data_IF_565345527972
#
_entry.id   IF_565345527972
#
_cell.length_a   1.000
_cell.length_b   1.000
_cell.length_c   1.000
_cell.angle_alpha   90.00
_cell.angle_beta   90.00
_cell.angle_gamma   90.00
#
_symmetry.space_group_name_H-M   'P 1'
#
loop_
_entity.id
_entity.type
_entity.pdbx_description
1 polymer ?
#
# COMPACT_ATOMS: atom_id res chain seq x y z
N UNK A 1 1.25 -10.90 33.77
CA UNK A 1 2.18 -11.08 32.60
C UNK A 1 2.82 -12.57 33.10
N UNK A 2 2.24 -13.27 31.73
CA UNK A 2 2.81 -14.28 31.32
C UNK A 2 4.50 -14.79 31.14
N UNK A 3 5.40 -15.13 31.76
CA UNK A 3 6.89 -15.34 31.87
C UNK A 3 7.26 -16.69 31.44
N UNK A 4 7.48 -16.79 30.03
CA UNK A 4 7.82 -18.76 29.69
C UNK A 4 9.27 -18.13 29.47
N UNK A 5 9.91 -18.95 30.03
CA UNK A 5 11.23 -19.72 30.14
C UNK A 5 11.48 -20.63 28.75
N UNK A 6 12.09 -20.07 28.26
CA UNK A 6 12.78 -20.88 26.83
C UNK A 6 13.89 -21.80 27.35
N UNK A 7 13.62 -22.99 27.13
CA UNK A 7 14.82 -23.97 27.89
C UNK A 7 15.54 -24.28 26.09
N UNK A 8 16.39 -24.44 25.52
CA UNK A 8 17.03 -24.90 24.84
C UNK A 8 16.89 -26.36 24.58
N UNK A 9 16.12 -26.72 23.65
CA UNK A 9 16.13 -28.25 23.63
C UNK A 9 17.39 -28.89 22.81
N UNK A 10 17.41 -30.54 22.53
CA UNK A 10 18.17 -30.90 21.89
C UNK A 10 18.30 -29.94 20.29
N UNK A 11 19.43 -29.67 19.43
CA UNK A 11 19.80 -29.30 18.49
C UNK A 11 18.92 -30.77 17.56
N UNK A 12 18.12 -30.40 16.57
CA UNK A 12 17.51 -31.65 15.67
C UNK A 12 18.28 -30.81 14.75
N UNK A 13 19.00 -31.86 14.15
CA UNK A 13 19.46 -31.74 11.94
C UNK A 13 18.69 -31.45 11.42
N UNK A 14 18.79 -30.20 10.55
CA UNK A 14 17.67 -30.06 9.45
C UNK A 14 16.50 -29.75 9.51
N UNK A 15 16.84 -28.85 11.02
CA UNK A 15 15.42 -27.98 11.15
C UNK A 15 15.85 -26.48 10.80
N UNK A 16 15.50 -25.88 9.42
CA UNK A 16 15.89 -24.81 8.85
C UNK A 16 14.45 -23.55 9.05
N UNK A 17 14.03 -23.46 10.01
CA UNK A 17 13.05 -23.00 10.53
C UNK A 17 12.87 -21.49 9.64
N UNK A 18 14.23 -20.61 10.19
CA UNK A 18 14.30 -19.54 9.36
C UNK A 18 14.01 -20.09 8.08
N UNK A 19 14.98 -20.19 6.86
CA UNK A 19 14.98 -20.59 5.58
C UNK A 19 13.55 -20.88 5.46
N UNK A 20 12.87 -21.72 6.00
CA UNK A 20 11.48 -22.28 5.47
C UNK A 20 10.48 -20.65 5.74
N UNK A 21 10.53 -20.06 6.48
CA UNK A 21 10.01 -18.77 6.75
C UNK A 21 10.01 -17.67 5.97
N UNK A 22 11.38 -17.51 5.70
CA UNK A 22 11.80 -17.02 4.20
C UNK A 22 11.44 -17.16 3.05
N UNK A 23 11.13 -19.07 2.70
CA UNK A 23 10.64 -19.16 1.60
C UNK A 23 9.24 -18.83 1.44
N UNK A 24 8.29 -18.96 2.74
CA UNK A 24 7.14 -19.06 2.70
C UNK A 24 6.30 -17.37 2.37
N UNK A 25 7.53 -16.55 3.33
CA UNK A 25 7.54 -15.45 2.44
C UNK A 25 7.60 -14.70 1.10
N UNK A 26 8.33 -15.09 0.49
CA UNK A 26 9.04 -15.02 -0.47
C UNK A 26 7.78 -15.23 -1.62
N UNK A 27 7.15 -16.33 -2.10
CA UNK A 27 5.73 -17.05 -2.14
C UNK A 27 4.77 -16.48 -1.67
N UNK A 28 4.36 -15.77 -0.74
CA UNK A 28 3.36 -15.07 -0.87
C UNK A 28 3.25 -13.73 -1.42
N UNK A 29 4.55 -12.93 -1.22
CA UNK A 29 5.18 -11.70 -1.94
C UNK A 29 4.51 -12.11 -3.78
N UNK A 30 4.97 -13.43 -4.13
CA UNK A 30 5.02 -13.26 -5.55
C UNK A 30 3.95 -13.91 -6.02
N UNK A 31 2.70 -14.67 -5.18
CA UNK A 31 1.29 -14.90 -5.46
C UNK A 31 0.58 -13.90 -5.24
N UNK A 32 1.14 -12.85 -4.18
CA UNK A 32 0.24 -11.38 -4.41
C UNK A 32 0.64 -10.76 -5.63
N UNK A 33 2.05 -10.72 -6.12
CA UNK A 33 2.05 -9.70 -7.10
C UNK A 33 1.48 -10.37 -8.80
N UNK A 34 1.38 -12.14 -8.57
CA UNK A 34 0.92 -12.38 -9.93
C UNK A 34 -1.22 -12.56 -9.71
N UNK A 35 -1.29 -11.31 -8.63
CA UNK A 35 -2.71 -11.41 -8.48
C UNK A 35 -2.82 -9.60 -8.66
N UNK A 36 -1.90 -9.15 -9.21
CA UNK A 36 -2.19 -7.97 -9.26
C UNK A 36 -2.89 -6.93 -10.01
N UNK A 37 -4.29 -6.35 -9.91
CA UNK A 37 -4.79 -4.91 -10.96
C UNK A 37 -3.39 -4.61 -11.35
N UNK A 38 -3.71 -4.42 -12.49
CA UNK A 38 -3.13 -3.37 -13.52
C UNK A 38 -2.72 -1.89 -13.12
N UNK A 39 -3.43 -1.56 -12.22
CA UNK A 39 -3.58 -0.38 -11.17
C UNK A 39 -2.42 -0.23 -10.05
N UNK A 40 -2.59 -1.34 -9.44
CA UNK A 40 -1.76 -1.50 -8.45
C UNK A 40 0.20 -2.00 -9.05
N UNK A 41 -0.14 -3.00 -10.13
CA UNK A 41 0.98 -3.13 -10.95
C UNK A 41 1.80 -1.57 -11.41
N UNK A 42 0.99 -0.70 -11.71
CA UNK A 42 1.68 0.62 -12.12
C UNK A 42 2.07 1.35 -11.16
N UNK A 43 1.18 1.13 -9.66
CA UNK A 43 2.48 1.75 -8.65
C UNK A 43 3.96 1.01 -7.84
N UNK A 44 3.83 -0.23 -8.10
CA UNK A 44 5.11 -0.69 -8.19
C UNK A 44 6.16 -0.40 -8.87
N UNK A 45 5.76 -0.80 -9.96
CA UNK A 45 6.60 -0.82 -11.33
C UNK A 45 6.94 0.71 -11.53
N UNK A 46 6.43 1.66 -10.95
CA UNK A 46 6.58 3.60 -11.07
C UNK A 46 7.86 3.69 -9.65
N UNK A 47 7.84 2.83 -8.69
CA UNK A 47 8.30 2.84 -7.35
C UNK A 47 9.78 1.88 -7.63
N UNK A 48 10.02 0.79 -8.17
CA UNK A 48 10.88 -0.37 -9.01
C UNK A 48 11.62 0.79 -10.14
N UNK A 49 11.30 1.30 -11.10
CA UNK A 49 11.84 2.06 -11.96
C UNK A 49 12.28 3.37 -11.38
N UNK A 50 12.06 3.92 -10.17
CA UNK A 50 11.96 5.19 -9.73
C UNK A 50 14.31 4.79 -8.86
N UNK A 51 13.89 3.56 -8.20
CA UNK A 51 15.12 2.98 -7.20
C UNK A 51 16.03 2.66 -8.35
N UNK A 52 15.94 2.05 -9.47
CA UNK A 52 16.78 1.70 -10.39
C UNK A 52 17.31 2.57 -11.09
N UNK A 53 16.46 4.09 -11.02
CA UNK A 53 17.99 5.00 -11.92
C UNK A 53 17.15 4.72 -13.74
N UNK A 54 15.68 3.94 -13.81
CA UNK A 54 15.59 3.43 -15.15
C UNK A 54 14.27 4.01 -15.71
N UNK A 55 14.22 5.55 -16.48
CA UNK A 55 12.88 5.51 -17.01
C UNK A 55 12.20 4.37 -17.87
N UNK A 56 12.27 3.91 -17.93
CA UNK A 56 11.61 2.26 -18.42
C UNK A 56 9.97 2.74 -18.42
N UNK A 57 9.60 2.74 -19.92
CA UNK A 57 8.14 3.24 -20.27
C UNK A 57 7.16 2.17 -20.01
N UNK A 58 6.36 2.05 -18.70
CA UNK A 58 5.99 0.89 -18.28
C UNK A 58 4.49 0.63 -19.42
N UNK A 59 4.90 -0.16 -20.19
CA UNK A 59 3.56 -0.89 -21.20
C UNK A 59 2.85 -2.00 -20.48
N UNK A 60 1.80 -1.51 -19.82
CA UNK A 60 0.43 -1.61 -19.38
C UNK A 60 -0.61 -1.30 -19.92
N UNK A 61 -1.69 -2.14 -20.30
CA UNK A 61 -3.12 -1.91 -20.67
C UNK A 61 -3.92 -1.51 -19.15
N UNK A 62 -3.87 -0.66 -19.12
CA UNK A 62 -4.38 0.21 -17.87
C UNK A 62 -6.28 0.00 -18.03
N UNK A 63 -7.32 -0.01 -17.22
CA UNK A 63 -8.32 -0.11 -17.33
C UNK A 63 -9.08 1.76 -17.78
N UNK A 64 -9.82 1.33 -18.25
CA UNK A 64 -10.79 3.23 -18.53
C UNK A 64 -10.86 3.87 -17.20
N UNK A 65 -10.36 3.52 -16.43
CA UNK A 65 -10.96 4.53 -15.22
C UNK A 65 -9.46 5.15 -14.98
N UNK A 66 -8.22 4.20 -15.17
CA UNK A 66 -6.89 5.10 -15.25
C UNK A 66 -6.82 6.72 -16.08
N UNK A 67 -7.87 6.97 -16.82
CA UNK A 67 -7.82 8.05 -17.57
C UNK A 67 -9.00 9.64 -17.00
N UNK A 68 -9.87 8.65 -15.60
CA UNK A 68 -10.61 9.57 -15.36
C UNK A 68 -9.72 9.88 -13.83
N UNK A 69 -10.68 11.28 -13.05
CA UNK A 69 -10.09 11.79 -12.46
C UNK A 69 -10.72 11.37 -10.96
N UNK A 70 -9.63 11.21 -9.90
CA UNK A 70 -10.30 10.20 -8.71
C UNK A 70 -9.23 10.61 -7.58
N UNK A 71 -9.22 10.81 -5.99
CA UNK A 71 -8.28 10.95 -5.04
C UNK A 71 -7.89 9.33 -4.99
N UNK A 72 -6.69 9.07 -4.59
CA UNK A 72 -5.86 7.61 -4.73
C UNK A 72 -5.01 8.01 -3.52
N UNK A 73 -5.21 6.31 -2.78
CA UNK A 73 -4.20 6.50 -2.16
C UNK A 73 -3.36 4.60 -2.32
N UNK A 74 -2.14 5.27 -2.36
CA UNK A 74 -1.17 4.28 -2.05
C UNK A 74 -0.35 3.41 -1.48
N UNK A 75 -1.03 2.44 -0.23
CA UNK A 75 -0.03 2.04 0.30
C UNK A 75 1.05 1.05 0.07
N UNK A 76 2.01 0.83 1.01
CA UNK A 76 3.04 -0.59 1.00
C UNK A 76 2.98 -0.96 2.17
N UNK A 77 3.32 -1.89 2.02
CA UNK A 77 3.00 -3.10 2.85
C UNK A 77 4.50 -4.21 2.50
N UNK A 78 5.03 -4.26 4.32
CA UNK A 78 6.77 -5.28 4.25
C UNK A 78 6.20 -6.35 5.49
N UNK A 79 6.16 -7.13 4.91
CA UNK A 79 5.66 -8.38 5.92
C UNK A 79 4.24 -8.31 6.49
N UNK A 80 3.40 -7.88 5.82
CA UNK A 80 2.17 -7.48 6.43
C UNK A 80 1.72 -6.29 7.28
N UNK A 81 3.20 -5.17 7.48
CA UNK A 81 3.10 -3.96 8.42
C UNK A 81 2.76 -3.35 7.36
N UNK A 82 2.75 -1.90 7.72
CA UNK A 82 2.43 -0.90 7.22
C UNK A 82 3.87 -0.40 6.67
N UNK A 83 4.36 -0.07 5.32
CA UNK A 83 5.69 0.54 5.15
C UNK A 83 6.01 2.19 4.30
N UNK A 84 4.85 2.43 4.00
CA UNK A 84 4.43 3.56 3.75
C UNK A 84 3.10 3.71 3.12
N UNK A 85 2.30 4.75 3.28
CA UNK A 85 0.95 5.42 2.63
C UNK A 85 0.98 7.01 2.90
N UNK A 86 0.57 7.20 1.50
CA UNK A 86 0.00 8.34 0.95
C UNK A 86 -0.83 8.63 -0.41
N UNK A 87 -1.50 9.33 0.30
CA UNK A 87 -2.90 9.53 -0.92
C UNK A 87 -3.52 11.10 -0.95
N UNK A 88 -4.28 11.06 -2.08
CA UNK A 88 -5.00 12.18 -1.95
C UNK A 88 -5.90 12.13 -2.16
N UNK A 89 -7.44 13.33 -1.54
CA UNK A 89 -8.33 12.77 -0.87
C UNK A 89 -9.17 13.56 -2.17
N UNK A 90 -8.40 14.52 -3.20
CA UNK A 90 -9.29 15.47 -4.34
C UNK A 90 -8.01 14.84 -5.54
N UNK A 91 -8.39 14.61 -6.44
CA UNK A 91 -7.30 14.56 -7.49
C UNK A 91 -6.67 15.94 -7.79
N UNK A 92 -5.29 15.66 -7.72
CA UNK A 92 -4.21 16.45 -8.16
C UNK A 92 -3.50 16.44 -9.25
N UNK A 93 -3.35 14.95 -10.02
CA UNK A 93 -3.14 14.79 -11.38
C UNK A 93 -4.35 15.27 -12.33
N UNK A 94 -4.16 15.25 -13.86
CA UNK A 94 -4.94 14.85 -14.72
C UNK A 94 -5.57 13.75 -14.78
N UNK A 95 -5.37 12.87 -14.27
CA UNK A 95 -5.43 11.39 -14.11
C UNK A 95 -5.12 10.79 -13.35
N UNK A 96 -6.26 9.33 -13.08
CA UNK A 96 -5.75 8.05 -12.30
C UNK A 96 -4.39 7.98 -12.06
N UNK A 97 -3.83 7.61 -12.95
CA UNK A 97 -2.59 6.68 -13.68
C UNK A 97 -1.43 7.92 -12.93
N UNK A 98 -1.81 8.99 -13.45
CA UNK A 98 -0.27 9.92 -12.62
C UNK A 98 -0.77 10.01 -11.57
N UNK A 99 -1.72 10.06 -10.96
CA UNK A 99 -2.26 10.48 -9.42
C UNK A 99 -1.26 9.10 -8.77
N UNK A 100 -1.68 8.08 -9.46
CA UNK A 100 -1.14 6.34 -8.51
C UNK A 100 0.71 6.72 -8.46
N UNK A 101 1.11 7.05 -10.52
CA UNK A 101 2.90 7.46 -10.07
C UNK A 101 3.38 8.25 -9.06
N UNK A 102 2.42 9.71 -9.22
CA UNK A 102 2.66 10.82 -7.74
C UNK A 102 2.83 9.87 -6.40
N UNK A 103 1.35 9.70 -5.81
CA UNK A 103 1.46 9.01 -4.77
C UNK A 103 2.30 7.76 -4.40
N UNK A 104 2.73 6.67 -5.48
CA UNK A 104 3.71 5.74 -5.31
C UNK A 104 4.86 6.08 -4.82
N UNK A 105 5.39 7.38 -5.15
CA UNK A 105 6.49 7.94 -4.98
C UNK A 105 6.81 8.71 -3.66
N UNK A 106 5.68 9.93 -3.42
CA UNK A 106 5.70 9.75 -2.16
C UNK A 106 5.42 9.12 -0.84
N UNK A 107 4.74 7.47 -1.45
CA UNK A 107 4.28 6.95 -0.28
C UNK A 107 5.84 5.93 0.21
N UNK A 108 6.85 6.12 -1.05
CA UNK A 108 7.92 4.87 -0.81
C UNK A 108 9.38 6.13 -0.28
N UNK A 109 9.00 7.26 -0.77
CA UNK A 109 10.17 8.14 -0.45
C UNK A 109 9.92 9.52 0.25
N UNK A 110 8.66 9.63 0.49
CA UNK A 110 8.35 10.67 1.10
C UNK A 110 7.48 11.01 2.30
N UNK A 111 6.94 9.56 2.62
CA UNK A 111 6.33 9.20 3.96
C UNK A 111 6.89 9.85 5.24
N UNK A 112 6.63 10.71 6.23
CA UNK A 112 7.87 11.15 7.35
C UNK A 112 7.62 10.12 8.42
N UNK A 113 6.99 8.97 8.45
CA UNK A 113 6.70 8.27 9.52
C UNK A 113 8.29 7.15 9.15
N UNK A 114 8.32 6.86 7.98
CA UNK A 114 9.11 5.90 7.38
C UNK A 114 10.68 6.40 6.79
N UNK A 115 11.73 5.81 6.61
CA UNK A 115 12.98 6.05 5.55
C UNK A 115 12.41 5.36 4.34
N UNK A 116 13.14 6.35 3.65
CA UNK A 116 12.74 6.22 1.96
C UNK A 116 13.27 4.95 1.76
N UNK A 117 12.44 3.82 1.05
CA UNK A 117 12.54 2.59 0.23
C UNK A 117 13.82 2.24 -0.35
N UNK A 118 14.21 1.19 -0.33
CA UNK A 118 15.73 0.72 -0.10
C UNK A 118 15.68 -0.48 -1.20
N UNK A 119 16.55 -0.72 -2.79
CA UNK A 119 16.55 -1.88 -3.26
C UNK A 119 16.47 -3.15 -2.87
N UNK A 120 16.78 -3.36 -1.57
CA UNK A 120 16.77 -4.93 -0.94
C UNK A 120 15.68 -4.68 -0.37
N UNK A 121 14.68 -4.00 -0.17
CA UNK A 121 13.27 -4.53 -0.17
C UNK A 121 12.61 -4.91 -0.96
N UNK A 122 12.56 -4.23 -2.11
CA UNK A 122 11.95 -4.25 -3.33
C UNK A 122 11.07 -6.02 -3.32
N UNK A 123 11.63 -7.31 -3.05
CA UNK A 123 11.09 -8.67 -3.24
C UNK A 123 10.46 -8.69 -2.13
N UNK A 124 10.13 -7.45 -1.08
CA UNK A 124 9.07 -8.51 0.05
C UNK A 124 8.21 -7.28 0.44
N UNK A 125 8.30 -5.95 -1.07
CA UNK A 125 6.95 -5.25 -0.72
C UNK A 125 5.45 -5.18 -1.43
N UNK A 126 4.69 -5.39 -1.04
CA UNK A 126 3.52 -5.36 -1.39
C UNK A 126 2.71 -4.08 -1.24
N UNK A 127 2.02 -3.93 -2.20
CA UNK A 127 1.18 -2.51 -2.87
C UNK A 127 -0.27 -2.46 -2.83
N UNK A 128 -0.81 -1.52 -2.38
CA UNK A 128 -1.94 -1.71 -2.47
C UNK A 128 -2.69 -0.13 -3.30
N UNK A 129 -3.45 0.20 -4.19
CA UNK A 129 -4.07 1.10 -4.83
C UNK A 129 -5.32 1.17 -4.36
N UNK A 130 -5.60 2.17 -3.23
CA UNK A 130 -7.32 2.68 -2.94
C UNK A 130 -7.45 3.72 -3.96
N UNK A 131 -8.69 3.66 -5.02
CA UNK A 131 -9.58 4.56 -5.99
C UNK A 131 -10.55 4.99 -5.19
N UNK A 132 -10.76 6.51 -4.45
CA UNK A 132 -11.61 7.18 -4.08
C UNK A 132 -13.23 7.45 -4.83
N UNK A 133 -14.16 7.05 -4.76
CA UNK A 133 -15.23 7.54 -4.96
C UNK A 133 -15.63 9.27 -4.50
N UNK A 134 -16.61 10.03 -5.51
CA UNK A 134 -16.51 11.46 -5.08
C UNK A 134 -16.79 11.29 -3.72
N UNK A 135 -17.26 12.35 -2.82
CA UNK A 135 -17.66 12.18 -1.34
C UNK A 135 -18.88 12.51 -1.38
N UNK A 136 -19.61 12.25 -0.59
CA UNK A 136 -21.26 12.19 -0.60
C UNK A 136 -21.97 12.90 0.91
N UNK A 137 -21.94 14.21 1.11
CA UNK A 137 -22.31 14.63 2.45
C UNK A 137 -23.51 13.48 3.03
N UNK A 138 -23.41 13.19 4.24
CA UNK A 138 -24.01 12.34 4.91
C UNK A 138 -25.02 13.30 5.77
N UNK A 139 -26.43 13.03 6.13
CA UNK A 139 -27.08 13.93 7.64
C UNK A 139 -27.52 12.97 8.58
N UNK A 140 -26.45 11.94 8.88
CA UNK A 140 -26.82 10.99 9.67
C UNK A 140 -25.51 10.57 10.22
N UNK A 141 -25.19 10.00 11.38
CA UNK A 141 -24.31 9.21 11.47
C UNK A 141 -24.55 7.76 11.77
N UNK A 142 -25.58 7.38 11.08
CA UNK A 142 -26.34 6.17 11.47
C UNK A 142 -26.07 5.44 9.65
N UNK A 143 -25.41 6.53 8.62
CA UNK A 143 -25.42 6.22 7.26
C UNK A 143 -24.19 5.54 7.53
N UNK A 144 -23.42 6.02 8.47
CA UNK A 144 -21.57 5.82 8.09
C UNK A 144 -21.86 3.84 8.28
N UNK A 145 -21.24 3.28 7.29
CA UNK A 145 -20.49 2.20 7.74
C UNK A 145 -19.02 1.78 7.72
N UNK A 146 -18.60 1.94 8.50
CA UNK A 146 -16.67 2.11 8.57
C UNK A 146 -16.45 0.93 7.45
N UNK A 147 -17.06 -0.06 7.94
CA UNK A 147 -16.30 -1.66 6.24
C UNK A 147 -16.83 -1.00 4.94
N UNK A 148 -17.47 0.32 4.72
CA UNK A 148 -17.48 0.19 3.36
C UNK A 148 -17.38 1.62 2.81
N UNK A 149 -17.70 2.42 4.18
CA UNK A 149 -17.27 3.93 3.68
C UNK A 149 -16.28 4.55 4.66
N UNK A 150 -15.40 5.60 4.08
CA UNK A 150 -13.85 6.35 4.47
C UNK A 150 -15.06 7.53 5.19
N UNK A 151 -14.77 8.91 6.23
CA UNK A 151 -15.23 9.73 6.60
C UNK A 151 -13.71 10.99 6.17
N UNK A 152 -14.93 11.64 5.66
CA UNK A 152 -13.99 13.15 6.08
C UNK A 152 -14.40 13.91 7.14
N UNK A 153 -13.67 14.15 7.59
CA UNK A 153 -13.97 15.50 9.09
C UNK A 153 -13.34 16.83 8.34
N UNK A 154 -14.23 17.57 9.06
CA UNK A 154 -13.82 19.40 8.44
C UNK A 154 -13.81 19.97 9.67
N UNK A 155 -13.02 20.71 10.15
CA UNK A 155 -13.24 21.74 11.01
C UNK A 155 -12.37 23.30 10.51
N UNK A 156 -12.99 23.90 10.12
CA UNK A 156 -12.45 25.33 9.42
C UNK A 156 -11.30 24.46 8.33
N UNK A 157 -10.19 25.28 8.59
CA UNK A 157 -9.39 24.94 7.73
C UNK A 157 -8.41 23.19 7.66
N UNK A 158 -8.77 22.85 8.70
CA UNK A 158 -8.57 21.14 8.84
C UNK A 158 -9.40 20.12 8.45
N UNK A 159 -8.39 19.56 7.94
CA UNK A 159 -9.63 18.11 7.19
C UNK A 159 -8.95 17.20 7.50
N UNK A 160 -9.23 15.99 8.47
CA UNK A 160 -9.01 14.92 8.63
C UNK A 160 -9.58 13.27 7.40
N UNK A 161 -8.96 12.50 7.23
CA UNK A 161 -9.77 10.98 6.50
C UNK A 161 -9.41 9.84 7.11
N UNK A 162 -10.38 9.50 7.51
CA UNK A 162 -10.37 7.69 7.72
C UNK A 162 -11.17 7.07 6.71
N UNK A 163 -9.84 6.11 5.97
CA UNK A 163 -10.46 5.14 5.35
C UNK A 163 -10.94 3.81 5.62
N UNK A 164 -11.89 3.37 4.76
CA UNK A 164 -12.59 2.26 5.42
C UNK A 164 -11.42 0.63 5.59
N UNK A 165 -12.67 -0.24 6.62
CA UNK A 165 -11.25 -1.02 6.80
C UNK A 165 -10.22 -0.85 7.56
N UNK A 166 -10.13 0.14 8.21
CA UNK A 166 -9.00 0.45 9.11
C UNK A 166 -9.03 -0.95 10.70
N UNK A 167 -8.28 -1.61 10.29
CA UNK A 167 -8.20 -2.93 11.56
C UNK A 167 -7.62 -2.02 12.67
N UNK A 168 -8.05 -1.89 13.48
CA UNK A 168 -7.75 -1.16 14.68
C UNK A 168 -7.39 -1.93 16.06
#
# INVERSE_FOLDING_TARGET
YAIAEFKPGAEQPGRHLLSTLINRRKKEVINRRNKESPLVKLARLTVENHLCGEEKQIDLKLPPEANTQAGIFVSIKKHGELRGCIGTIFPTQPNVAEEIRNNAIAAAFQDPRFDPVQEDELDELVYSVDLLKAPEPIQSFEELDPKKYGVIVRRGRRTGLLLPNLEG
#
